data_IF_954547873148
#
_entry.id   IF_954547873148
#
_cell.length_a   1.000
_cell.length_b   1.000
_cell.length_c   1.000
_cell.angle_alpha   90.00
_cell.angle_beta   90.00
_cell.angle_gamma   90.00
#
_symmetry.space_group_name_H-M   'P 1'
#
loop_
_entity.id
_entity.type
_entity.pdbx_description
1 polymer ?
#
# COMPACT_ATOMS: atom_id res chain seq x y z
N UNK A 1 12.58 15.75 -7.94
CA UNK A 1 13.14 15.02 -7.01
C UNK A 1 13.76 13.41 -7.75
N UNK A 2 14.64 13.36 -7.66
CA UNK A 2 15.18 11.99 -8.07
C UNK A 2 15.12 10.85 -7.30
N UNK A 3 14.37 9.48 -7.66
CA UNK A 3 14.32 8.35 -7.00
C UNK A 3 15.07 7.68 -7.20
N UNK A 4 16.39 6.87 -6.69
CA UNK A 4 16.44 4.80 -7.49
C UNK A 4 16.03 4.21 -6.73
N UNK A 5 14.97 3.50 -7.08
CA UNK A 5 14.36 2.38 -6.94
C UNK A 5 14.87 1.10 -7.64
N UNK A 6 15.57 0.55 -6.07
CA UNK A 6 16.37 -0.56 -5.94
C UNK A 6 15.55 -1.62 -5.73
N UNK A 7 14.04 -1.70 -5.18
CA UNK A 7 13.07 -3.30 -4.82
C UNK A 7 12.60 -3.33 -5.64
N UNK A 8 12.72 -5.17 -5.38
CA UNK A 8 11.84 -5.97 -7.00
C UNK A 8 10.63 -6.21 -7.09
N UNK A 9 10.02 -6.16 -5.44
CA UNK A 9 8.74 -6.99 -5.30
C UNK A 9 7.97 -6.18 -4.29
N UNK A 10 6.90 -6.00 -3.98
CA UNK A 10 5.51 -5.49 -3.17
C UNK A 10 5.71 -4.47 -2.46
N UNK A 11 6.12 -3.62 -1.52
CA UNK A 11 5.86 -2.67 -0.73
C UNK A 11 6.37 -1.74 -1.24
N UNK A 12 7.78 -2.01 -1.91
CA UNK A 12 8.52 -1.19 -2.37
C UNK A 12 8.46 -0.26 -3.91
N UNK A 13 8.37 -1.19 -4.63
CA UNK A 13 7.44 -0.67 -6.08
C UNK A 13 6.13 0.15 -5.94
N UNK A 14 4.95 0.07 -4.83
CA UNK A 14 4.11 0.50 -4.44
C UNK A 14 4.43 2.02 -3.84
N UNK A 15 5.65 1.98 -2.74
CA UNK A 15 6.58 3.06 -2.34
C UNK A 15 6.56 4.16 -3.55
N UNK A 16 7.54 3.60 -4.32
CA UNK A 16 8.04 4.52 -5.39
C UNK A 16 7.37 4.50 -6.65
N UNK A 17 5.61 4.12 -6.76
CA UNK A 17 4.62 4.59 -8.21
C UNK A 17 4.47 5.25 -7.09
N UNK A 18 3.94 5.98 -6.30
CA UNK A 18 3.48 6.74 -4.98
C UNK A 18 3.80 8.44 -5.61
N UNK A 19 5.43 8.16 -5.31
CA UNK A 19 6.32 9.37 -5.33
C UNK A 19 6.14 9.21 -7.00
N UNK A 20 6.36 8.43 -7.90
CA UNK A 20 6.41 8.67 -9.19
C UNK A 20 4.97 9.50 -9.88
N UNK A 21 3.45 8.82 -9.66
CA UNK A 21 2.40 9.54 -9.34
C UNK A 21 2.24 11.34 -9.06
N UNK A 22 3.13 11.59 -7.83
CA UNK A 22 3.22 12.90 -7.41
C UNK A 22 4.48 13.77 -8.48
N UNK A 23 5.15 12.95 -9.87
CA UNK A 23 6.04 14.06 -10.25
C UNK A 23 7.41 13.45 -10.09
N UNK A 24 7.54 12.82 -9.19
CA UNK A 24 9.04 12.15 -8.87
C UNK A 24 9.76 11.55 -10.22
N UNK A 25 10.95 12.24 -10.65
CA UNK A 25 11.77 10.79 -11.36
C UNK A 25 12.20 9.32 -10.86
N UNK A 26 11.16 9.09 -11.16
CA UNK A 26 11.99 7.62 -10.37
C UNK A 26 12.39 6.79 -11.42
N UNK A 27 13.63 6.15 -10.99
CA UNK A 27 14.39 4.81 -11.69
C UNK A 27 14.40 4.00 -10.89
N UNK A 28 13.53 2.59 -11.54
CA UNK A 28 13.39 1.36 -11.24
C UNK A 28 14.81 0.40 -11.66
N UNK A 29 15.79 0.17 -10.69
CA UNK A 29 16.98 -0.65 -11.22
C UNK A 29 16.39 -2.42 -11.37
N UNK A 30 16.29 -2.54 -12.53
CA UNK A 30 16.00 -3.90 -12.83
C UNK A 30 17.21 -5.00 -13.57
N UNK A 31 17.33 -6.19 -12.81
CA UNK A 31 18.36 -7.27 -13.18
C UNK A 31 17.89 -7.47 -14.62
N UNK A 32 19.19 -7.57 -15.52
CA UNK A 32 18.69 -8.04 -16.75
C UNK A 32 18.42 -9.77 -16.78
N UNK A 33 17.78 -9.50 -18.05
CA UNK A 33 17.25 -11.02 -18.58
C UNK A 33 16.76 -12.01 -17.61
N UNK A 34 15.78 -11.88 -16.41
CA UNK A 34 15.20 -12.46 -15.02
C UNK A 34 13.84 -11.83 -15.30
N UNK A 35 12.65 -12.40 -16.65
CA UNK A 35 11.66 -12.01 -16.01
C UNK A 35 11.22 -12.57 -14.44
N UNK A 36 10.19 -11.96 -14.19
CA UNK A 36 9.44 -12.34 -13.01
C UNK A 36 8.49 -13.07 -13.00
N UNK A 37 8.39 -14.39 -12.48
CA UNK A 37 7.48 -15.48 -12.53
C UNK A 37 6.24 -15.02 -12.45
N UNK A 38 5.93 -13.96 -11.67
CA UNK A 38 4.53 -13.38 -11.48
C UNK A 38 4.75 -11.49 -11.82
N UNK A 39 4.35 -10.90 -12.84
CA UNK A 39 4.78 -9.73 -12.43
C UNK A 39 3.02 -8.68 -12.30
N UNK A 40 2.51 -8.56 -11.01
CA UNK A 40 1.84 -7.82 -10.67
C UNK A 40 2.10 -6.24 -10.96
N UNK A 41 3.90 -5.97 -11.32
CA UNK A 41 4.11 -4.57 -11.17
C UNK A 41 3.92 -4.02 -12.63
N UNK A 42 3.25 -4.20 -13.25
CA UNK A 42 3.36 -3.79 -14.84
C UNK A 42 1.99 -2.74 -14.23
N UNK A 43 1.20 -2.63 -13.43
CA UNK A 43 0.85 -1.33 -12.86
C UNK A 43 1.23 -0.50 -11.72
N UNK A 44 2.42 -1.17 -10.92
CA UNK A 44 3.11 -0.94 -10.06
C UNK A 44 4.12 0.25 -10.88
N UNK A 45 4.64 -0.12 -11.94
CA UNK A 45 5.51 0.34 -13.04
C UNK A 45 5.41 1.76 -13.55
N UNK A 46 4.08 2.40 -13.58
CA UNK A 46 3.89 3.43 -13.98
C UNK A 46 4.09 4.85 -13.66
N UNK A 47 4.41 5.58 -14.71
CA UNK A 47 5.48 6.93 -14.45
C UNK A 47 6.76 7.08 -13.61
N UNK A 48 7.61 5.40 -14.02
CA UNK A 48 8.59 5.42 -13.60
C UNK A 48 9.60 5.25 -14.69
N UNK A 49 10.67 5.13 -14.96
CA UNK A 49 12.28 4.55 -15.85
C UNK A 49 12.41 3.65 -15.42
N UNK A 50 12.35 2.69 -16.34
CA UNK A 50 13.50 1.13 -16.15
C UNK A 50 15.24 1.36 -16.77
N UNK A 51 15.85 1.11 -16.09
CA UNK A 51 17.22 0.59 -15.82
C UNK A 51 17.75 -0.46 -15.18
N UNK A 52 17.90 -1.29 -16.31
CA UNK A 52 18.42 -2.91 -16.64
C UNK A 52 20.26 -2.78 -16.01
N UNK A 53 20.10 -3.29 -14.88
CA UNK A 53 21.52 -3.17 -14.33
C UNK A 53 22.05 -4.12 -13.25
N UNK A 54 22.91 -5.16 -13.45
CA UNK A 54 23.39 -6.10 -12.62
C UNK A 54 23.89 -6.40 -11.46
N UNK A 55 23.34 -6.04 -10.38
CA UNK A 55 24.14 -5.83 -9.22
C UNK A 55 25.33 -6.81 -8.91
N UNK A 56 25.32 -7.63 -9.39
CA UNK A 56 26.13 -9.15 -9.19
C UNK A 56 27.48 -8.87 -9.81
N UNK A 57 27.14 -7.92 -11.18
CA UNK A 57 28.55 -7.96 -12.00
C UNK A 57 29.37 -6.87 -11.67
N UNK A 58 30.75 -7.19 -11.79
CA UNK A 58 31.78 -6.44 -11.18
C UNK A 58 31.41 -5.19 -11.05
N UNK A 59 31.13 -4.36 -12.26
CA UNK A 59 30.87 -3.04 -12.34
C UNK A 59 29.73 -2.29 -12.38
N UNK A 60 29.09 -3.57 -11.36
CA UNK A 60 27.29 -3.15 -11.42
C UNK A 60 27.13 -2.14 -9.74
N UNK A 61 27.97 -2.57 -8.99
CA UNK A 61 27.89 -1.40 -7.61
C UNK A 61 28.76 -0.04 -8.02
N UNK A 62 29.54 0.39 -8.68
CA UNK A 62 30.05 1.51 -9.41
C UNK A 62 29.39 2.14 -9.93
N UNK A 63 28.26 1.20 -10.49
CA UNK A 63 26.80 1.98 -11.64
C UNK A 63 26.34 3.03 -10.41
N UNK A 64 25.75 1.70 -9.26
CA UNK A 64 24.38 2.40 -8.77
C UNK A 64 25.04 3.45 -8.37
N UNK A 65 26.51 3.38 -7.55
CA UNK A 65 26.99 4.54 -6.54
C UNK A 65 27.19 6.04 -7.68
N UNK A 66 27.21 6.04 -8.85
CA UNK A 66 27.52 7.11 -9.55
C UNK A 66 25.36 7.72 -9.73
N UNK A 67 24.69 7.07 -10.23
CA UNK A 67 23.83 7.33 -9.66
C UNK A 67 23.04 7.66 -8.83
N UNK A 68 23.69 7.15 -7.70
CA UNK A 68 23.02 7.56 -5.94
C UNK A 68 23.42 9.08 -5.94
N UNK A 69 24.95 9.81 -6.54
CA UNK A 69 25.70 10.55 -6.39
C UNK A 69 24.55 11.93 -6.72
N UNK A 70 23.39 11.76 -7.86
CA UNK A 70 22.55 12.64 -8.47
C UNK A 70 21.26 11.98 -8.19
N UNK A 71 21.15 11.10 -7.02
CA UNK A 71 19.97 11.24 -6.29
C UNK A 71 19.50 11.66 -5.04
N UNK A 72 18.04 12.01 -4.89
CA UNK A 72 17.22 12.67 -3.79
C UNK A 72 17.27 11.87 -2.93
N UNK A 73 16.66 10.10 -3.47
CA UNK A 73 16.14 9.62 -2.61
C UNK A 73 16.97 8.20 -3.19
N UNK A 74 17.27 7.17 -2.34
CA UNK A 74 17.55 5.56 -2.62
C UNK A 74 16.66 5.15 -2.00
N UNK A 75 15.65 4.20 -2.69
CA UNK A 75 15.04 2.81 -2.16
C UNK A 75 15.02 1.27 -2.12
N UNK A 76 15.68 0.95 -1.28
CA UNK A 76 15.84 -0.60 -1.03
C UNK A 76 15.27 -1.56 -0.26
N UNK A 77 14.95 -2.84 -0.79
CA UNK A 77 13.93 -3.54 0.08
C UNK A 77 15.37 -5.34 0.02
N UNK A 78 16.25 -4.70 0.18
CA UNK A 78 16.81 -6.14 0.42
C UNK A 78 17.12 -6.45 2.00
N UNK A 79 17.63 -7.71 2.40
CA UNK A 79 17.87 -8.05 3.68
C UNK A 79 19.17 -7.27 4.40
N UNK A 80 18.74 -7.22 5.56
CA UNK A 80 20.29 -6.50 6.34
C UNK A 80 21.39 -7.19 5.65
N UNK A 81 22.72 -6.29 5.41
CA UNK A 81 23.66 -6.33 5.26
C UNK A 81 24.49 -6.61 3.98
N UNK A 82 23.04 -6.45 2.97
CA UNK A 82 23.08 -7.43 1.76
C UNK A 82 24.06 -5.67 0.94
N UNK A 83 23.63 -4.68 1.06
CA UNK A 83 23.92 -3.64 0.14
C UNK A 83 25.29 -3.40 0.92
N UNK A 84 25.64 -3.43 2.28
CA UNK A 84 26.78 -3.17 2.59
C UNK A 84 27.56 -4.42 2.15
N UNK A 85 27.45 -5.71 1.64
CA UNK A 85 28.35 -6.49 1.15
C UNK A 85 28.72 -6.25 0.01
N UNK A 86 27.59 -5.16 -0.41
CA UNK A 86 28.19 -4.55 -2.02
C UNK A 86 29.09 -3.32 -2.10
N UNK A 87 29.00 -2.52 -1.63
CA UNK A 87 29.62 -1.37 -0.88
C UNK A 87 28.26 -0.38 -1.55
N UNK A 88 27.85 -0.37 -1.32
CA UNK A 88 26.65 0.47 -1.44
C UNK A 88 25.69 0.31 -0.38
N UNK A 89 25.78 0.33 0.89
CA UNK A 89 25.53 0.81 2.01
C UNK A 89 25.41 2.03 2.43
N UNK A 90 24.29 2.35 3.46
CA UNK A 90 24.54 3.88 3.93
C UNK A 90 25.59 4.68 4.15
N UNK A 91 26.04 4.07 4.55
CA UNK A 91 27.53 4.71 5.39
C UNK A 91 28.07 5.26 4.34
N UNK A 92 28.75 4.65 2.85
CA UNK A 92 29.28 4.68 1.62
C UNK A 92 28.68 5.83 1.00
N UNK A 93 27.41 5.55 0.64
CA UNK A 93 26.54 6.03 -0.22
C UNK A 93 26.30 7.60 -0.22
N UNK A 94 25.82 7.64 1.96
CA UNK A 94 25.35 9.23 2.12
C UNK A 94 26.57 9.89 2.59
N UNK A 95 27.43 8.70 2.83
CA UNK A 95 29.25 9.87 2.58
C UNK A 95 29.50 10.10 1.17
N UNK A 96 29.15 9.52 -0.30
CA UNK A 96 29.50 10.43 -1.29
C UNK A 96 28.55 11.34 -1.54
N UNK A 97 27.23 11.08 -1.10
CA UNK A 97 25.94 12.44 -0.95
C UNK A 97 25.52 12.27 0.07
N UNK A 98 25.84 13.55 0.64
CA UNK A 98 25.44 13.93 1.95
C UNK A 98 23.96 14.44 1.85
N UNK A 99 22.99 14.70 0.84
CA UNK A 99 21.68 15.34 0.76
C UNK A 99 20.65 13.67 0.71
N UNK A 100 21.64 12.54 0.33
CA UNK A 100 21.04 11.33 -0.17
C UNK A 100 19.83 10.81 1.49
N UNK A 101 18.66 10.60 1.35
CA UNK A 101 17.94 9.96 1.65
C UNK A 101 17.60 8.63 1.58
N UNK A 102 18.30 7.82 2.19
CA UNK A 102 18.77 6.48 1.88
C UNK A 102 17.14 5.36 2.94
N UNK A 103 16.62 4.87 1.81
CA UNK A 103 14.92 3.94 2.52
C UNK A 103 15.17 2.86 2.42
N UNK A 104 14.98 2.05 3.63
CA UNK A 104 15.44 0.62 3.50
C UNK A 104 13.74 0.33 4.35
N UNK A 105 13.03 -0.71 3.35
CA UNK A 105 12.01 -1.14 3.34
C UNK A 105 12.23 -2.25 3.38
N UNK A 106 12.22 -3.13 4.54
CA UNK A 106 12.60 -4.31 5.01
C UNK A 106 11.19 -4.91 5.69
N UNK A 107 10.52 -6.01 5.81
CA UNK A 107 9.94 -6.57 6.43
C UNK A 107 9.86 -6.05 8.40
N UNK A 108 11.11 -6.93 8.56
CA UNK A 108 11.67 -7.02 9.98
C UNK A 108 12.06 -5.86 10.98
N UNK A 109 13.02 -4.80 9.97
CA UNK A 109 14.16 -4.03 10.10
C UNK A 109 15.02 -3.83 9.90
N UNK A 110 16.32 -3.52 10.40
CA UNK A 110 17.47 -3.70 10.23
C UNK A 110 18.26 -4.27 11.13
N UNK A 111 17.46 -4.22 12.36
CA UNK A 111 18.23 -4.96 13.56
C UNK A 111 16.76 -5.88 14.74
N UNK A 112 17.15 -6.35 15.31
CA UNK A 112 16.36 -7.64 16.15
C UNK A 112 16.58 -8.70 16.01
N UNK A 113 15.45 -9.63 16.60
CA UNK A 113 16.24 -11.04 16.47
C UNK A 113 15.58 -11.64 14.97
N UNK A 114 14.64 -10.94 14.29
CA UNK A 114 13.92 -11.13 12.95
C UNK A 114 14.64 -10.37 12.12
N UNK A 115 15.78 -10.02 12.24
CA UNK A 115 15.86 -8.61 10.72
C UNK A 115 16.45 -9.78 9.67
N UNK A 116 17.21 -10.92 10.04
CA UNK A 116 17.33 -12.18 9.00
C UNK A 116 16.66 -13.11 8.49
N UNK A 117 15.35 -12.99 9.24
CA UNK A 117 14.44 -13.89 8.76
C UNK A 117 13.70 -13.49 7.42
N UNK A 118 13.46 -14.97 6.64
CA UNK A 118 11.98 -14.79 5.22
C UNK A 118 11.11 -14.06 6.17
N UNK A 119 10.39 -13.66 5.82
CA UNK A 119 8.84 -13.55 6.03
C UNK A 119 8.09 -12.96 4.64
N UNK A 120 6.70 -12.53 5.02
CA UNK A 120 5.42 -12.06 3.97
C UNK A 120 4.93 -11.26 4.82
N UNK A 121 3.92 -10.99 4.43
CA UNK A 121 2.31 -9.65 5.00
C UNK A 121 1.97 -10.41 6.02
N UNK A 122 1.48 -11.85 5.49
CA UNK A 122 1.01 -12.24 6.62
C UNK A 122 1.79 -12.54 8.08
N UNK A 123 3.32 -12.90 8.28
CA UNK A 123 4.18 -13.17 9.13
C UNK A 123 4.00 -11.65 9.79
N UNK A 124 4.10 -10.34 9.17
CA UNK A 124 4.50 -9.08 9.55
C UNK A 124 3.30 -8.64 10.30
N UNK A 125 2.21 -9.02 9.97
CA UNK A 125 1.11 -8.61 10.39
C UNK A 125 0.49 -9.25 11.63
N UNK A 126 1.24 -10.79 11.69
CA UNK A 126 0.81 -11.69 13.02
C UNK A 126 1.63 -11.17 14.20
N UNK A 127 2.96 -10.56 14.00
CA UNK A 127 3.65 -10.56 14.87
C UNK A 127 3.39 -8.92 15.21
N UNK A 128 2.97 -8.19 14.36
CA UNK A 128 2.36 -6.74 14.55
C UNK A 128 1.33 -6.85 15.56
N UNK A 129 0.36 -7.43 15.64
CA UNK A 129 -0.78 -8.08 16.03
C UNK A 129 -2.20 -7.66 15.31
N UNK A 130 -2.15 -7.08 14.15
CA UNK A 130 -3.07 -7.02 13.60
C UNK A 130 -3.76 -8.02 13.29
N UNK A 131 -2.97 -9.14 12.53
CA UNK A 131 -3.79 -10.37 12.01
C UNK A 131 -4.76 -10.37 13.16
N UNK A 132 -4.07 -11.05 14.73
CA UNK A 132 -5.15 -11.03 15.87
C UNK A 132 -6.28 -10.59 15.82
N UNK A 133 -6.41 -9.41 15.39
CA UNK A 133 -7.42 -8.65 15.57
C UNK A 133 -9.03 -8.73 14.44
N UNK A 134 -8.21 -9.09 13.21
CA UNK A 134 -9.30 -9.33 12.41
C UNK A 134 -9.90 -11.15 12.02
N UNK A 135 -10.97 -10.58 11.87
CA UNK A 135 -11.82 -11.90 11.75
C UNK A 135 -12.83 -12.12 12.86
N UNK A 136 -13.75 -13.50 13.11
CA UNK A 136 -14.28 -13.82 14.27
C UNK A 136 -13.62 -15.21 14.95
N UNK A 137 -13.72 -16.29 14.84
CA UNK A 137 -13.98 -17.47 15.59
C UNK A 137 -11.88 -17.55 15.31
N UNK A 138 -11.39 -17.17 14.19
CA UNK A 138 -10.18 -17.08 13.55
C UNK A 138 -9.51 -16.17 13.27
N UNK A 139 -8.17 -15.90 13.07
CA UNK A 139 -7.77 -14.60 12.32
C UNK A 139 -7.96 -15.04 10.80
N UNK A 140 -8.22 -13.54 9.79
CA UNK A 140 -8.58 -14.18 8.86
C UNK A 140 -7.47 -12.74 7.91
N UNK A 141 -7.11 -13.48 7.09
CA UNK A 141 -5.64 -12.44 6.02
C UNK A 141 -6.28 -11.80 5.45
N UNK A 142 -5.76 -10.36 5.65
CA UNK A 142 -6.24 -9.32 5.08
C UNK A 142 -5.82 -8.86 3.58
N UNK A 143 -5.27 -9.68 2.83
CA UNK A 143 -4.56 -9.53 1.83
C UNK A 143 -2.88 -8.82 2.40
N UNK A 144 -2.42 -7.95 1.35
CA UNK A 144 -1.58 -7.48 1.48
C UNK A 144 -1.27 -5.86 2.22
N UNK A 145 -2.95 -5.22 2.23
CA UNK A 145 -3.19 -4.33 2.81
C UNK A 145 -2.77 -3.24 3.78
N UNK A 146 -2.96 -4.19 4.77
CA UNK A 146 -2.62 -3.81 6.55
C UNK A 146 -0.95 -3.66 6.07
N UNK A 147 -0.13 -4.83 6.06
CA UNK A 147 1.37 -4.75 6.23
C UNK A 147 1.89 -4.38 5.30
N UNK A 148 2.09 -5.03 3.83
CA UNK A 148 3.12 -4.28 2.98
C UNK A 148 2.52 -2.90 2.35
N UNK A 149 1.55 -2.87 2.17
CA UNK A 149 0.88 -1.40 1.94
C UNK A 149 0.63 -0.31 2.98
N UNK A 150 -0.08 -0.60 3.68
CA UNK A 150 -0.58 0.25 4.37
C UNK A 150 0.99 0.85 5.82
N UNK A 151 1.74 -0.40 6.40
CA UNK A 151 2.39 -0.27 7.14
C UNK A 151 3.94 0.01 6.95
N UNK A 152 4.36 -0.61 5.46
CA UNK A 152 5.46 -0.72 4.79
C UNK A 152 4.90 0.13 4.09
N UNK A 153 4.37 0.37 2.63
CA UNK A 153 4.93 1.28 1.78
C UNK A 153 4.49 2.87 1.90
N UNK A 154 3.23 3.12 2.57
CA UNK A 154 2.46 4.10 3.07
C UNK A 154 3.77 4.32 4.57
N UNK A 155 3.64 4.62 5.41
CA UNK A 155 4.32 4.89 6.27
C UNK A 155 6.09 4.80 5.73
N UNK A 156 6.49 4.38 5.34
CA UNK A 156 8.31 4.60 4.56
C UNK A 156 7.73 6.03 3.45
N UNK A 157 7.04 6.11 2.39
CA UNK A 157 6.49 7.19 2.10
C UNK A 157 6.45 8.26 2.32
N UNK A 158 5.83 8.01 3.61
CA UNK A 158 5.38 9.56 4.90
C UNK A 158 7.16 10.12 5.56
N UNK A 159 8.23 8.86 5.65
CA UNK A 159 8.76 8.51 6.44
C UNK A 159 10.39 9.63 5.02
N UNK A 160 10.26 9.24 3.78
CA UNK A 160 10.81 9.61 2.92
C UNK A 160 10.27 11.51 2.65
N UNK A 161 9.22 11.75 2.38
CA UNK A 161 8.70 13.23 2.92
C UNK A 161 8.75 13.93 3.45
N UNK A 162 9.10 13.81 4.87
CA UNK A 162 9.52 13.71 6.28
C UNK A 162 10.96 13.96 6.11
N UNK A 163 11.94 13.46 5.82
CA UNK A 163 13.31 12.73 5.53
C UNK A 163 13.67 14.48 4.07
N UNK A 164 12.84 14.42 3.52
CA UNK A 164 13.03 15.47 2.36
C UNK A 164 12.48 17.11 2.99
N UNK A 165 11.60 16.83 3.98
CA UNK A 165 11.33 18.53 4.23
C UNK A 165 12.55 18.92 5.28
N UNK A 166 12.25 18.01 6.41
CA UNK A 166 14.03 18.30 7.12
C UNK A 166 15.22 18.38 6.61
N UNK A 167 15.13 18.01 5.62
CA UNK A 167 16.77 18.45 4.40
C UNK A 167 16.77 19.64 3.71
N UNK A 168 15.29 20.20 3.41
CA UNK A 168 15.17 21.85 3.38
C UNK A 168 15.58 22.46 4.20
N UNK A 169 15.88 22.28 5.69
CA UNK A 169 16.18 23.19 6.49
C UNK A 169 17.54 22.86 7.18
N UNK A 170 18.41 21.33 6.91
CA UNK A 170 19.19 21.16 7.19
C UNK A 170 20.66 21.03 6.15
N UNK A 171 20.04 21.04 5.02
CA UNK A 171 20.80 20.51 3.44
C UNK A 171 21.15 19.10 3.86
N UNK A 172 21.09 18.50 4.70
CA UNK A 172 21.52 16.50 4.80
C UNK A 172 20.65 15.77 4.53
N UNK A 173 20.77 14.55 4.22
CA UNK A 173 19.81 13.62 3.99
C UNK A 173 20.10 12.90 5.45
N UNK A 174 19.38 11.54 5.13
CA UNK A 174 19.15 10.34 6.06
C UNK A 174 18.80 9.22 6.24
N UNK A 175 19.15 8.37 6.73
CA UNK A 175 19.00 6.83 6.48
C UNK A 175 17.69 6.37 7.52
N UNK A 176 16.66 6.07 6.44
CA UNK A 176 15.17 5.57 6.79
C UNK A 176 15.16 3.64 6.96
N UNK A 177 15.02 3.45 8.22
CA UNK A 177 14.37 1.87 8.80
C UNK A 177 12.85 2.08 8.59
N UNK A 178 12.01 1.33 7.68
CA UNK A 178 10.85 1.76 6.89
C UNK A 178 10.73 -0.01 7.45
N UNK A 179 10.56 -0.56 8.47
CA UNK A 179 9.77 -1.63 9.13
C UNK A 179 8.58 -2.61 8.68
N UNK A 180 8.14 -3.04 7.93
CA UNK A 180 6.71 -3.57 7.89
C UNK A 180 6.17 -3.56 9.13
N UNK A 181 6.92 -4.63 9.87
CA UNK A 181 6.29 -4.65 11.30
C UNK A 181 6.27 -3.38 11.81
N UNK A 182 7.33 -2.48 12.11
CA UNK A 182 7.09 -1.64 12.92
C UNK A 182 5.74 -0.52 12.11
N UNK A 183 5.47 -0.43 11.05
CA UNK A 183 4.45 0.64 10.63
C UNK A 183 3.08 -0.14 10.60
N UNK A 184 3.06 -1.64 10.51
CA UNK A 184 1.85 -2.36 10.68
C UNK A 184 1.24 -2.63 12.38
N UNK A 185 2.55 -2.35 13.38
CA UNK A 185 2.04 -1.99 14.64
C UNK A 185 1.27 -0.96 14.96
N UNK A 186 2.11 0.20 14.18
CA UNK A 186 1.79 1.79 14.34
C UNK A 186 0.22 1.66 13.75
N UNK A 187 -0.48 0.83 13.17
CA UNK A 187 -1.83 1.03 12.69
C UNK A 187 -2.68 0.62 14.06
N UNK A 188 -2.33 -0.27 14.76
CA UNK A 188 -2.98 -0.99 15.76
C UNK A 188 -2.82 -0.08 17.15
N UNK A 189 -2.33 1.25 17.16
CA UNK A 189 -2.57 2.39 18.28
C UNK A 189 -3.51 2.52 18.71
N UNK A 190 -5.23 2.48 18.10
CA UNK A 190 -6.21 2.94 18.60
C UNK A 190 -6.57 1.76 19.77
N UNK A 191 -6.50 0.41 18.83
CA UNK A 191 -6.74 -0.79 19.49
C UNK A 191 -5.92 -1.02 21.17
N UNK A 192 -4.82 -0.81 20.92
CA UNK A 192 -3.95 -1.17 21.78
C UNK A 192 -4.32 0.21 22.82
N UNK A 193 -4.76 1.39 22.70
CA UNK A 193 -5.06 2.13 23.70
C UNK A 193 -6.82 1.65 24.19
N UNK A 194 -7.79 1.24 23.32
CA UNK A 194 -8.56 0.74 23.83
C UNK A 194 -8.15 -0.75 24.95
N UNK A 195 -7.23 -1.66 24.27
CA UNK A 195 -6.78 -2.42 25.50
C UNK A 195 -6.79 -1.74 26.98
N UNK A 196 -5.53 -0.63 26.86
CA UNK A 196 -5.13 -0.03 27.97
C UNK A 196 -6.07 0.43 28.80
N UNK A 197 -7.14 0.54 27.84
CA UNK A 197 -8.41 1.59 29.10
C UNK A 197 -9.60 0.13 29.26
N UNK A 198 -9.43 -1.09 28.85
CA UNK A 198 -10.49 -2.21 29.24
C UNK A 198 -11.43 -2.66 28.16
N UNK A 199 -11.35 -1.13 26.75
CA UNK A 199 -12.32 -1.23 26.02
C UNK A 199 -12.31 -2.35 24.88
N UNK A 200 -11.11 -3.40 24.74
CA UNK A 200 -10.80 -4.30 23.88
C UNK A 200 -11.42 -5.06 24.31
N UNK A 201 -12.73 -5.66 23.75
CA UNK A 201 -13.69 -7.20 24.31
C UNK A 201 -13.31 -8.17 23.59
N UNK A 202 -11.71 -8.24 22.24
CA UNK A 202 -11.19 -9.28 21.75
C UNK A 202 -12.25 -9.65 20.14
N UNK A 203 -11.06 -9.97 19.03
CA UNK A 203 -11.69 -10.14 17.68
C UNK A 203 -13.03 -10.90 17.98
N UNK A 204 -13.50 -10.54 16.66
CA UNK A 204 -15.23 -10.86 16.44
C UNK A 204 -16.07 -10.52 17.79
N UNK A 205 -15.73 -10.21 18.77
CA UNK A 205 -16.04 -9.11 19.80
C UNK A 205 -16.80 -8.17 20.10
N UNK A 206 -15.74 -7.01 20.07
CA UNK A 206 -15.57 -5.56 19.48
C UNK A 206 -16.01 -5.30 18.39
N UNK A 207 -16.86 -3.80 18.79
CA UNK A 207 -17.64 -3.36 17.82
C UNK A 207 -17.43 -3.47 16.53
N UNK A 208 -16.06 -2.57 16.10
CA UNK A 208 -15.43 -2.61 14.69
C UNK A 208 -15.05 -4.17 14.07
N UNK A 209 -15.17 -5.07 15.19
CA UNK A 209 -14.83 -6.41 14.23
C UNK A 209 -15.61 -7.23 13.99
N UNK A 210 -17.03 -6.34 13.55
CA UNK A 210 -18.29 -6.92 13.34
C UNK A 210 -18.95 -7.70 15.20
N UNK A 211 -18.90 -7.50 16.43
CA UNK A 211 -19.25 -7.91 17.64
C UNK A 211 -20.64 -7.36 17.40
N UNK A 212 -20.70 -6.29 17.37
CA UNK A 212 -21.85 -5.56 16.82
C UNK A 212 -22.94 -5.73 16.00
N UNK A 213 -24.45 -6.27 16.25
CA UNK A 213 -24.78 -6.32 14.65
C UNK A 213 -25.32 -4.73 13.62
N UNK A 214 -24.86 -3.79 14.37
CA UNK A 214 -25.19 -2.70 13.67
C UNK A 214 -23.91 -2.24 12.94
N UNK A 215 -22.83 -2.93 13.01
CA UNK A 215 -21.40 -2.50 12.33
C UNK A 215 -21.07 -3.89 11.86
N UNK A 216 -20.79 -4.59 10.73
CA UNK A 216 -21.07 -5.87 10.03
C UNK A 216 -21.26 -5.98 8.99
N UNK A 217 -21.40 -6.87 7.99
CA UNK A 217 -21.51 -7.45 6.62
C UNK A 217 -22.71 -8.92 6.85
N UNK A 218 -23.48 -8.47 6.13
CA UNK A 218 -24.76 -9.16 5.52
C UNK A 218 -24.92 -9.66 4.55
N UNK A 219 -25.16 -11.19 3.95
CA UNK A 219 -25.62 -11.75 2.70
C UNK A 219 -26.88 -11.14 2.41
N UNK A 220 -27.21 -10.91 1.00
CA UNK A 220 -28.04 -10.69 0.71
C UNK A 220 -29.01 -11.79 -0.38
N UNK A 221 -30.15 -11.90 -0.69
CA UNK A 221 -30.93 -13.04 -1.49
C UNK A 221 -29.88 -13.41 -2.85
N UNK A 222 -29.26 -12.46 -3.28
CA UNK A 222 -28.23 -13.18 -4.75
C UNK A 222 -27.33 -13.45 -4.42
N UNK A 223 -27.01 -13.89 -3.00
CA UNK A 223 -25.57 -14.22 -2.70
C UNK A 223 -24.42 -13.07 -2.43
N UNK A 224 -24.77 -11.93 -2.72
CA UNK A 224 -24.00 -11.24 -2.77
C UNK A 224 -23.99 -10.10 -1.30
N UNK A 225 -22.89 -9.22 -0.96
CA UNK A 225 -23.07 -8.73 0.23
C UNK A 225 -23.11 -7.25 1.11
N UNK A 226 -23.65 -7.12 1.85
CA UNK A 226 -24.26 -5.51 1.68
C UNK A 226 -23.31 -5.16 3.66
N UNK A 227 -22.38 -3.94 3.39
CA UNK A 227 -21.61 -3.73 4.49
C UNK A 227 -22.83 -2.90 5.18
N UNK A 228 -22.93 -2.55 6.47
CA UNK A 228 -23.18 -1.84 7.76
C UNK A 228 -22.41 -1.10 8.75
N UNK A 229 -22.68 0.31 9.03
CA UNK A 229 -21.50 0.43 10.30
C UNK A 229 -22.41 1.91 11.08
N UNK A 230 -23.74 1.90 11.21
CA UNK A 230 -24.68 2.74 11.82
C UNK A 230 -24.28 2.95 13.20
N UNK A 231 -23.04 3.44 13.58
CA UNK A 231 -22.95 3.87 15.12
C UNK A 231 -23.27 4.47 15.81
N UNK A 232 -23.52 5.69 15.49
CA UNK A 232 -24.65 7.16 16.14
C UNK A 232 -25.72 6.46 16.17
N UNK A 233 -26.55 7.02 17.06
CA UNK A 233 -28.43 7.09 16.93
C UNK A 233 -29.15 7.43 16.03
N UNK A 234 -28.90 8.47 15.18
CA UNK A 234 -29.09 9.06 14.49
C UNK A 234 -29.48 8.10 12.78
N UNK A 235 -28.33 7.36 12.73
CA UNK A 235 -28.10 6.59 11.65
C UNK A 235 -29.07 5.28 11.94
N UNK A 236 -28.50 4.79 13.35
CA UNK A 236 -29.00 3.75 13.73
C UNK A 236 -30.47 3.80 13.83
N UNK A 237 -31.10 5.31 13.79
CA UNK A 237 -32.60 4.96 13.61
C UNK A 237 -32.91 4.73 12.47
N UNK A 238 -32.37 5.60 11.45
CA UNK A 238 -32.77 5.39 9.97
C UNK A 238 -32.10 3.99 9.34
N UNK A 239 -30.84 3.42 9.78
CA UNK A 239 -31.06 1.87 9.46
C UNK A 239 -32.22 1.06 9.52
N UNK A 240 -32.32 0.95 11.00
CA UNK A 240 -33.63 -0.05 11.23
C UNK A 240 -35.00 0.27 10.96
N UNK A 241 -34.91 1.18 10.53
CA UNK A 241 -36.21 1.64 9.94
C UNK A 241 -36.24 1.49 8.48
N UNK A 242 -34.66 1.55 7.48
CA UNK A 242 -35.05 0.66 6.06
C UNK A 242 -35.54 -0.79 6.08
N UNK A 243 -34.78 -1.00 7.18
CA UNK A 243 -35.02 -2.54 7.35
C UNK A 243 -36.51 -3.04 8.34
N UNK A 244 -37.59 -1.98 7.96
CA UNK A 244 -38.39 -2.39 8.66
C UNK A 244 -38.62 -2.86 10.16
N UNK A 245 -37.17 -2.32 10.73
CA UNK A 245 -37.25 -2.96 12.38
C UNK A 245 -37.84 -1.52 13.24
N UNK A 246 -38.91 -1.72 13.65
CA UNK A 246 -39.67 -0.39 14.58
C UNK A 246 -39.34 -0.49 15.82
N UNK A 247 -39.75 -2.26 16.42
CA UNK A 247 -39.93 -2.17 17.63
C UNK A 247 -38.46 -2.46 18.53
N UNK A 248 -37.41 -2.06 18.38
CA UNK A 248 -36.19 -2.00 18.60
C UNK A 248 -36.25 -0.76 19.56
N UNK A 249 -35.79 -0.43 20.83
CA UNK A 249 -35.72 0.70 21.69
C UNK A 249 -34.41 1.32 21.12
N UNK A 250 -34.21 2.82 20.25
CA UNK A 250 -32.59 3.20 19.97
C UNK A 250 -31.82 3.13 21.40
N UNK A 251 -32.51 3.44 22.38
CA UNK A 251 -31.30 3.71 23.87
C UNK A 251 -30.53 2.18 24.22
N UNK A 252 -31.27 0.85 23.75
CA UNK A 252 -30.66 -0.28 23.48
C UNK A 252 -29.47 -0.74 23.02
N UNK A 253 -28.79 0.50 21.82
CA UNK A 253 -28.22 0.36 21.07
C UNK A 253 -26.95 -0.03 21.14
N UNK A 254 -26.18 -0.28 22.63
CA UNK A 254 -24.86 -0.11 23.07
C UNK A 254 -25.29 -1.45 24.07
N UNK A 255 -26.25 -1.66 24.02
CA UNK A 255 -26.65 -3.50 25.06
C UNK A 255 -26.56 -4.51 24.26
N UNK A 256 -25.09 -5.39 25.00
CA UNK A 256 -25.08 -6.48 23.88
C UNK A 256 -25.85 -7.97 24.06
N UNK A 257 -26.99 -7.58 24.78
CA UNK A 257 -27.88 -8.80 25.89
C UNK A 257 -28.69 -8.94 24.86
N UNK A 258 -29.14 -7.92 23.66
CA UNK A 258 -30.08 -8.16 22.87
C UNK A 258 -29.15 -7.74 21.23
N UNK A 259 -27.71 -8.66 20.97
CA UNK A 259 -27.38 -8.50 19.82
C UNK A 259 -27.40 -9.84 19.08
N UNK A 260 -27.67 -10.39 19.96
CA UNK A 260 -27.50 -11.88 18.73
C UNK A 260 -28.75 -12.02 18.11
N UNK A 261 -29.78 -11.41 18.89
CA UNK A 261 -31.43 -11.95 18.48
C UNK A 261 -31.27 -10.58 16.97
N UNK A 262 -31.15 -9.43 17.45
CA UNK A 262 -31.06 -8.15 16.66
C UNK A 262 -30.42 -8.53 14.90
N UNK A 263 -29.34 -9.22 15.43
CA UNK A 263 -27.99 -9.87 14.11
C UNK A 263 -29.19 -10.71 13.13
N UNK A 264 -29.42 -11.52 13.84
CA UNK A 264 -30.67 -12.77 12.95
C UNK A 264 -31.63 -11.74 12.28
N UNK A 265 -32.51 -10.80 12.85
CA UNK A 265 -33.25 -9.86 12.44
C UNK A 265 -32.58 -9.09 10.99
N UNK A 266 -31.81 -8.72 11.19
CA UNK A 266 -30.84 -7.53 10.06
C UNK A 266 -30.70 -8.86 8.77
N UNK A 267 -30.08 -10.32 9.06
CA UNK A 267 -29.49 -10.91 8.47
C UNK A 267 -30.78 -11.39 7.67
N UNK A 268 -31.90 -11.71 8.60
CA UNK A 268 -32.76 -11.99 7.75
C UNK A 268 -33.46 -10.67 7.03
N UNK A 269 -33.47 -9.83 6.95
CA UNK A 269 -34.34 -8.57 6.16
C UNK A 269 -32.87 -8.25 5.27
N UNK A 270 -31.66 -8.62 5.32
CA UNK A 270 -31.07 -8.64 4.06
C UNK A 270 -31.18 -9.61 3.22
N UNK A 271 -31.32 -11.13 3.42
CA UNK A 271 -31.85 -12.08 2.83
C UNK A 271 -33.18 -12.48 1.97
N UNK A 272 -33.93 -10.92 2.20
CA UNK A 272 -35.13 -11.15 1.76
C UNK A 272 -35.50 -10.37 0.03
N UNK A 273 -34.11 -9.82 -0.26
CA UNK A 273 -34.09 -9.07 -1.27
C UNK A 273 -32.59 -8.93 -1.53
N UNK A 274 -32.72 -8.69 -3.01
CA UNK A 274 -31.21 -8.37 -3.39
C UNK A 274 -30.20 -7.56 -3.45
N UNK A 275 -29.18 -7.61 -3.43
CA UNK A 275 -28.20 -6.08 -2.90
C UNK A 275 -28.38 -4.77 -3.82
N UNK A 276 -28.71 -4.76 -5.06
CA UNK A 276 -29.31 -3.81 -5.57
C UNK A 276 -30.55 -3.35 -5.37
N UNK A 277 -31.62 -3.80 -4.49
CA UNK A 277 -32.73 -3.01 -3.77
C UNK A 277 -32.17 -2.45 -2.82
N UNK A 278 -31.28 -3.10 -1.88
CA UNK A 278 -30.42 -2.60 -0.83
C UNK A 278 -29.77 -1.31 -1.07
N UNK A 279 -29.37 -1.54 -2.05
CA UNK A 279 -28.38 -0.39 -2.88
C UNK A 279 -29.01 0.98 -2.95
N UNK A 280 -30.68 0.57 -3.70
CA UNK A 280 -31.58 1.68 -4.04
C UNK A 280 -32.12 2.66 -2.65
N UNK A 281 -32.31 1.46 -1.85
CA UNK A 281 -32.71 1.91 -0.15
C UNK A 281 -31.94 2.98 0.61
N UNK A 282 -30.89 2.55 0.44
CA UNK A 282 -29.47 3.14 1.39
C UNK A 282 -29.24 4.42 0.51
N UNK A 283 -29.70 4.71 -0.79
CA UNK A 283 -29.07 6.16 -1.43
C UNK A 283 -29.47 6.51 -1.35
N UNK A 284 -30.96 7.10 -0.09
CA UNK A 284 -31.47 8.53 -0.16
C UNK A 284 -31.68 8.18 1.62
N UNK A 285 -30.73 7.66 2.41
CA UNK A 285 -31.09 7.93 3.30
C UNK A 285 -29.35 7.90 4.41
N UNK A 286 -29.19 8.31 5.30
CA UNK A 286 -28.21 8.44 6.14
C UNK A 286 -27.99 7.33 7.29
N UNK A 287 -28.18 6.28 6.73
CA UNK A 287 -28.18 4.75 7.33
C UNK A 287 -26.73 3.64 7.49
N UNK A 288 -25.83 4.47 6.99
CA UNK A 288 -24.50 4.06 6.93
C UNK A 288 -24.29 2.46 6.19
N UNK A 289 -25.28 2.34 5.33
CA UNK A 289 -25.07 1.09 4.22
C UNK A 289 -24.45 0.99 3.36
N UNK A 290 -23.35 0.47 2.44
CA UNK A 290 -23.16 0.53 1.32
C UNK A 290 -22.94 -1.27 0.44
N UNK A 291 -23.28 -1.53 -0.92
CA UNK A 291 -22.66 -2.62 -1.20
C UNK A 291 -21.23 -3.19 -1.04
N UNK A 292 -20.92 -4.17 -0.77
CA UNK A 292 -19.70 -4.96 -0.91
C UNK A 292 -19.24 -4.94 -2.48
N UNK A 293 -18.75 -4.35 -2.75
CA UNK A 293 -18.53 -4.30 -4.47
C UNK A 293 -17.37 -5.39 -4.88
N UNK A 294 -17.55 -6.22 -5.42
CA UNK A 294 -16.17 -7.05 -5.94
C UNK A 294 -15.41 -6.46 -6.57
N UNK A 295 -14.13 -6.46 -7.60
CA UNK A 295 -12.94 -5.78 -8.17
C UNK A 295 -13.39 -5.21 -9.56
N UNK A 296 -14.49 -6.49 -10.28
CA UNK A 296 -14.57 -6.09 -11.47
C UNK A 296 -15.95 -5.09 -11.51
N UNK A 297 -16.58 -4.71 -10.41
CA UNK A 297 -17.71 -3.69 -10.07
C UNK A 297 -17.13 -2.23 -9.88
N UNK A 298 -15.82 -2.06 -9.63
CA UNK A 298 -16.04 -0.83 -9.16
C UNK A 298 -15.70 0.27 -10.16
N UNK A 299 -15.53 -0.33 -11.38
CA UNK A 299 -15.90 0.88 -12.69
C UNK A 299 -17.23 1.31 -12.76
N UNK A 300 -18.18 0.32 -12.87
CA UNK A 300 -19.68 0.83 -12.65
C UNK A 300 -20.21 1.55 -11.78
N UNK A 301 -19.38 1.41 -10.49
CA UNK A 301 -19.98 2.51 -9.04
C UNK A 301 -20.24 4.22 -9.57
N UNK A 302 -21.54 4.17 -9.70
CA UNK A 302 -21.66 5.66 -9.24
C UNK A 302 -20.63 6.92 -9.03
N UNK A 303 -20.46 6.76 -7.61
CA UNK A 303 -19.47 7.40 -6.59
C UNK A 303 -17.79 7.08 -7.49
N UNK A 304 -17.66 6.10 -7.44
CA UNK A 304 -16.27 5.60 -8.14
C UNK A 304 -15.74 6.59 -9.23
N UNK A 305 -17.07 6.32 -10.09
CA UNK A 305 -17.07 6.96 -11.27
C UNK A 305 -16.85 8.31 -11.72
N UNK A 306 -17.78 9.58 -10.78
CA UNK A 306 -18.33 10.65 -10.74
C UNK A 306 -16.76 11.25 -10.08
N UNK A 307 -15.84 10.78 -9.19
CA UNK A 307 -14.83 11.23 -8.42
C UNK A 307 -13.47 10.73 -9.44
N UNK A 308 -13.95 9.85 -10.26
CA UNK A 308 -12.65 9.51 -11.26
C UNK A 308 -11.88 8.56 -10.57
N UNK A 309 -12.44 7.83 -9.71
CA UNK A 309 -11.13 7.15 -8.75
C UNK A 309 -10.75 5.56 -9.28
N UNK A 310 -11.74 5.34 -10.22
CA UNK A 310 -11.34 3.56 -10.87
C UNK A 310 -11.50 4.85 -12.46
N UNK A 311 -10.43 4.38 -13.21
CA UNK A 311 -10.10 4.66 -14.65
C UNK A 311 -10.18 3.37 -15.48
N UNK A 312 -10.71 3.22 -16.39
CA UNK A 312 -10.63 2.27 -17.69
C UNK A 312 -10.48 2.83 -18.94
N UNK A 313 -9.49 2.08 -19.07
CA UNK A 313 -9.12 2.64 -20.38
C UNK A 313 -9.68 1.78 -21.58
N UNK A 314 -9.67 1.82 -22.62
CA UNK A 314 -10.59 1.15 -24.28
C UNK A 314 -9.98 -0.18 -24.61
N UNK A 315 -8.95 -0.43 -23.76
CA UNK A 315 -8.95 -2.11 -23.94
C UNK A 315 -9.42 -2.77 -22.88
N UNK A 316 -10.39 -2.05 -22.05
CA UNK A 316 -11.05 -2.60 -20.65
C UNK A 316 -10.07 -2.77 -19.40
N UNK A 317 -8.82 -2.53 -19.53
CA UNK A 317 -7.96 -2.45 -18.39
C UNK A 317 -8.41 -1.22 -17.34
N UNK A 318 -8.28 -1.44 -15.95
CA UNK A 318 -9.23 -0.84 -15.05
C UNK A 318 -7.59 -0.37 -14.19
N UNK A 319 -7.44 0.57 -13.75
CA UNK A 319 -6.51 1.36 -13.15
C UNK A 319 -6.91 1.93 -11.77
N UNK A 320 -6.17 2.33 -10.44
CA UNK A 320 -6.30 3.09 -9.41
C UNK A 320 -6.23 4.66 -10.06
N UNK A 321 -7.04 5.63 -9.98
CA UNK A 321 -6.50 7.25 -10.15
C UNK A 321 -5.36 7.57 -8.80
N UNK A 322 -4.10 8.36 -8.92
CA UNK A 322 -3.29 8.78 -7.91
C UNK A 322 -4.57 9.23 -6.35
N UNK A 323 -3.95 9.36 -5.50
CA UNK A 323 -4.60 9.54 -3.96
C UNK A 323 -3.25 9.72 -3.19
N UNK A 324 -3.75 11.47 -2.55
CA UNK A 324 -4.24 12.00 -2.11
C UNK A 324 -4.75 12.99 -3.22
N UNK A 325 -5.77 14.13 -3.44
CA UNK A 325 -6.47 14.60 -5.00
C UNK A 325 -5.53 16.10 -4.06
N UNK A 326 -4.07 16.49 -4.65
CA UNK A 326 -3.91 18.05 -4.54
C UNK A 326 -4.46 18.97 -5.54
N UNK A 327 -5.28 20.20 -4.67
CA UNK A 327 -5.47 21.40 -5.74
C UNK A 327 -5.04 21.85 -6.35
N UNK A 328 -3.54 21.97 -6.04
CA UNK A 328 -2.91 23.36 -7.32
C UNK A 328 -2.00 22.11 -7.97
N UNK A 329 -1.31 20.94 -7.18
CA UNK A 329 -0.34 20.13 -7.92
C UNK A 329 -0.61 18.82 -7.84
N UNK A 330 -1.78 18.70 -8.73
CA UNK A 330 -2.68 17.22 -8.79
C UNK A 330 -1.91 16.31 -9.37
N UNK A 331 -1.22 15.00 -9.09
CA UNK A 331 -0.75 13.93 -9.42
C UNK A 331 -1.58 13.23 -10.83
N UNK A 332 -0.51 12.88 -11.93
CA UNK A 332 -0.87 12.53 -12.92
C UNK A 332 -0.33 10.84 -13.03
N UNK A 333 -1.70 10.23 -13.39
CA UNK A 333 -1.26 9.14 -14.39
C UNK A 333 -0.02 9.47 -15.81
N UNK A 334 1.03 8.69 -15.58
CA UNK A 334 2.20 8.20 -16.33
C UNK A 334 2.24 7.24 -17.11
N UNK A 335 2.37 6.83 -18.26
CA UNK A 335 2.59 5.25 -18.95
C UNK A 335 3.45 4.80 -17.80
N UNK A 336 3.83 3.42 -17.64
CA UNK A 336 4.75 2.50 -17.51
C UNK A 336 5.89 2.10 -18.96
N UNK A 337 7.24 2.31 -18.28
CA UNK A 337 8.00 2.01 -19.59
C UNK A 337 7.48 0.68 -20.14
N UNK A 338 8.02 1.26 -21.70
CA UNK A 338 7.71 0.12 -23.03
C UNK A 338 8.47 -0.86 -23.01
N UNK A 339 9.60 -1.08 -21.93
CA UNK A 339 9.90 -2.79 -21.87
C UNK A 339 10.99 -2.46 -20.52
N UNK A 340 11.78 -3.37 -19.65
CA UNK A 340 12.72 -3.33 -18.94
C UNK A 340 13.98 -2.93 -19.52
N UNK A 341 14.93 -1.84 -18.45
CA UNK A 341 15.45 -1.59 -19.54
C UNK A 341 15.58 -0.26 -20.89
N UNK A 342 14.09 -0.01 -21.06
CA UNK A 342 14.20 1.09 -22.02
C UNK A 342 14.89 2.43 -21.93
N UNK A 343 15.09 2.60 -20.76
CA UNK A 343 15.42 4.19 -20.43
C UNK A 343 17.06 4.10 -19.88
N UNK A 344 17.71 2.78 -19.82
CA UNK A 344 19.48 2.26 -19.49
C UNK A 344 20.31 3.13 -19.95
N UNK A 345 20.36 3.43 -21.33
CA UNK A 345 21.38 4.46 -21.82
C UNK A 345 21.29 5.93 -21.46
N UNK A 346 20.21 6.23 -21.43
CA UNK A 346 19.48 7.94 -21.00
C UNK A 346 19.97 8.14 -19.50
N UNK A 347 19.14 7.24 -18.57
CA UNK A 347 19.48 7.09 -17.39
C UNK A 347 20.98 7.24 -16.87
N UNK A 348 21.84 6.70 -17.44
CA UNK A 348 23.30 6.27 -17.33
C UNK A 348 23.96 7.17 -18.31
N UNK A 349 23.47 8.63 -19.10
CA UNK A 349 23.74 9.63 -19.60
C UNK A 349 23.89 10.87 -18.94
N UNK A 350 22.56 10.59 -18.03
CA UNK A 350 22.45 11.92 -17.04
C UNK A 350 22.75 11.83 -16.29
N UNK A 351 23.53 10.29 -15.65
CA UNK A 351 24.82 10.57 -14.72
C UNK A 351 26.03 10.84 -14.90
N UNK A 352 26.44 10.81 -16.43
CA UNK A 352 27.88 11.51 -16.71
C UNK A 352 28.61 10.68 -17.04
N UNK A 353 27.80 9.38 -17.44
CA UNK A 353 28.77 8.18 -18.21
C UNK A 353 28.68 8.58 -19.76
N UNK A 354 30.14 8.16 -20.10
CA UNK A 354 30.21 8.66 -21.78
C UNK A 354 29.39 7.36 -22.74
N UNK A 355 28.95 7.41 -23.78
CA UNK A 355 29.10 6.44 -25.30
C UNK A 355 30.10 5.46 -24.89
N UNK A 356 31.11 5.66 -24.39
CA UNK A 356 31.98 4.25 -24.61
C UNK A 356 31.77 3.42 -23.52
N UNK A 357 31.77 4.20 -22.20
CA UNK A 357 31.53 3.16 -20.77
C UNK A 357 30.27 2.89 -21.03
N UNK A 358 29.52 3.48 -21.64
CA UNK A 358 28.15 2.52 -21.21
C UNK A 358 28.09 1.43 -22.56
N UNK A 359 29.01 1.19 -23.80
CA UNK A 359 29.10 0.30 -24.47
C UNK A 359 29.80 -0.44 -23.72
N UNK A 360 31.04 -0.48 -22.86
CA UNK A 360 31.89 -1.51 -22.34
C UNK A 360 31.12 -2.29 -21.13
N UNK A 361 30.27 -1.03 -20.26
CA UNK A 361 29.58 -1.91 -19.41
C UNK A 361 28.38 -2.91 -19.79
N UNK A 362 27.67 -2.70 -21.51
CA UNK A 362 27.13 -3.59 -21.99
C UNK A 362 27.67 -4.75 -22.46
N UNK A 363 28.93 -4.31 -23.13
CA UNK A 363 29.45 -5.10 -23.72
C UNK A 363 30.18 -6.69 -22.21
N UNK A 364 30.17 -6.05 -21.06
CA UNK A 364 30.31 -6.61 -19.92
C UNK A 364 29.83 -7.31 -19.13
N UNK A 365 28.57 -7.31 -19.71
CA UNK A 365 26.79 -7.55 -19.12
C UNK A 365 26.43 -6.89 -17.90
N UNK A 366 27.44 -6.15 -17.61
CA UNK A 366 26.63 -5.12 -16.32
C UNK A 366 25.61 -4.40 -16.45
N UNK A 367 24.92 -3.69 -18.04
CA UNK A 367 24.18 -3.36 -18.20
C UNK A 367 23.26 -4.33 -19.33
N UNK A 368 22.25 -3.80 -19.51
CA UNK A 368 20.98 -4.23 -20.64
C UNK A 368 20.73 -3.17 -21.22
N UNK A 369 20.56 -2.76 -22.23
CA UNK A 369 19.56 -1.64 -23.56
C UNK A 369 18.99 -2.01 -24.43
N UNK A 370 17.87 -1.75 -24.27
CA UNK A 370 17.03 -2.50 -25.44
C UNK A 370 17.39 -1.38 -26.45
N UNK A 371 17.53 -2.13 -28.18
CA UNK A 371 17.75 -1.29 -29.13
C UNK A 371 17.04 -0.45 -29.46
#
# INVERSE_FOLDING_TARGET
MRVLDLSALGPGPFCSMLLADFGADVVTVERPGVPLPFDPAANLSRGKRSAAIDLRAPRGAEVIARLADHADVLLESNRPGTMERRGLGPDVLCGRNLRLIYARLTGWGQDGPYSDRAGHDINYTAVAGNLGTIGSEKPVTPLAYVGDLAGGSLVTALGIMMALFERTRTGKGQVIDGAIVDGAALLAAIHLAELNSGLWSGRGKHLLSGGAPFYGVYECEDGRFFAVGAIEPKFYAQFLSALGIEDIALAAQLDPTGWAQLRERIAEAFRSKARSHWSAVFADIDGCGAPVLELDELADDPHLRARNTILASDDGTVTVAPAPRLSRTPARLRPAPASRGADTSAVLGEAGFTADEIRELQADGTITTTA
#
